data_IF_427133161800
#
_entry.id   IF_427133161800
#
_cell.length_a   1.000
_cell.length_b   1.000
_cell.length_c   1.000
_cell.angle_alpha   90.00
_cell.angle_beta   90.00
_cell.angle_gamma   90.00
#
_symmetry.space_group_name_H-M   'P 1'
#
loop_
_entity.id
_entity.type
_entity.pdbx_description
1 polymer ?
#
# COMPACT_ATOMS: atom_id res chain seq x y z
N UNK A 1 -20.35 39.20 55.92
CA UNK A 1 -20.28 39.48 54.86
C UNK A 1 -18.95 38.12 54.50
N UNK A 2 -17.97 38.31 55.63
CA UNK A 2 -16.59 37.43 55.18
C UNK A 2 -17.49 35.24 54.72
N UNK A 3 -18.21 34.97 55.60
CA UNK A 3 -18.58 34.05 55.22
C UNK A 3 -19.12 33.34 53.58
N UNK A 4 -19.73 34.70 53.33
CA UNK A 4 -20.18 34.42 51.43
C UNK A 4 -19.10 34.40 50.60
N UNK A 5 -17.81 35.59 50.65
CA UNK A 5 -16.82 35.80 49.87
C UNK A 5 -16.37 34.32 50.25
N UNK A 6 -16.17 33.71 51.69
CA UNK A 6 -15.80 32.10 51.87
C UNK A 6 -16.10 31.06 50.68
N UNK A 7 -17.68 31.17 50.70
CA UNK A 7 -18.39 30.69 50.46
C UNK A 7 -18.32 30.17 48.54
N UNK A 8 -18.49 31.52 48.14
CA UNK A 8 -17.92 31.34 46.53
C UNK A 8 -16.50 31.51 46.56
N UNK A 9 -15.75 31.58 46.91
CA UNK A 9 -14.03 31.12 47.25
C UNK A 9 -14.46 29.51 46.67
N UNK A 10 -15.11 29.04 47.46
CA UNK A 10 -14.69 27.18 47.72
C UNK A 10 -15.27 27.02 47.18
N UNK A 11 -16.45 27.06 45.89
CA UNK A 11 -17.07 26.88 45.10
C UNK A 11 -16.40 27.20 43.74
N UNK A 12 -15.88 28.54 43.53
CA UNK A 12 -14.89 28.72 42.18
C UNK A 12 -13.76 27.74 42.27
N UNK A 13 -13.62 27.36 43.15
CA UNK A 13 -12.10 26.19 43.57
C UNK A 13 -12.90 24.90 43.09
N UNK A 14 -13.87 24.29 43.48
CA UNK A 14 -14.46 22.72 43.20
C UNK A 14 -14.62 22.91 41.76
N UNK A 15 -15.37 23.91 41.02
CA UNK A 15 -15.69 24.06 39.39
C UNK A 15 -14.19 24.18 38.67
N UNK A 16 -13.12 24.85 39.10
CA UNK A 16 -12.30 25.09 38.72
C UNK A 16 -11.46 23.19 38.85
N UNK A 17 -11.83 22.85 39.97
CA UNK A 17 -10.99 21.26 40.02
C UNK A 17 -11.92 20.31 39.40
N UNK A 18 -13.37 20.56 38.98
CA UNK A 18 -13.89 19.60 38.37
C UNK A 18 -13.44 19.49 36.65
N UNK A 19 -13.37 20.97 36.37
CA UNK A 19 -12.66 20.76 35.17
C UNK A 19 -11.97 20.59 34.52
N UNK A 20 -10.40 20.32 35.34
CA UNK A 20 -9.51 19.94 35.45
C UNK A 20 -9.44 18.26 35.77
N UNK A 21 -10.06 17.88 36.05
CA UNK A 21 -10.61 16.52 36.18
C UNK A 21 -11.55 15.73 34.61
N UNK A 22 -11.60 16.47 34.36
CA UNK A 22 -12.75 16.24 33.10
C UNK A 22 -11.46 16.34 31.74
N UNK A 23 -10.68 17.54 31.97
CA UNK A 23 -9.42 17.64 31.23
C UNK A 23 -8.91 16.55 30.69
N UNK A 24 -8.87 15.71 31.93
CA UNK A 24 -7.38 14.94 32.37
C UNK A 24 -8.34 13.42 32.03
N UNK A 25 -9.15 13.36 32.38
CA UNK A 25 -9.88 12.08 31.98
C UNK A 25 -10.03 11.89 30.40
N UNK A 26 -10.44 13.03 29.84
CA UNK A 26 -10.56 13.23 28.07
C UNK A 26 -9.10 13.05 27.49
N UNK A 27 -7.76 13.91 27.94
CA UNK A 27 -6.78 13.40 27.35
C UNK A 27 -6.21 11.93 27.65
N UNK A 28 -6.25 11.21 28.85
CA UNK A 28 -6.19 9.85 28.95
C UNK A 28 -7.16 8.97 27.92
N UNK A 29 -8.30 9.35 28.22
CA UNK A 29 -9.15 8.77 27.07
C UNK A 29 -8.48 9.12 25.62
N UNK A 30 -8.13 10.37 25.06
CA UNK A 30 -7.57 10.66 23.63
C UNK A 30 -6.21 9.43 23.73
N UNK A 31 -4.92 9.74 24.70
CA UNK A 31 -4.05 9.01 24.61
C UNK A 31 -4.44 7.00 24.61
N UNK A 32 -5.67 6.50 25.46
CA UNK A 32 -6.04 5.54 25.03
C UNK A 32 -6.34 5.35 23.86
N UNK A 33 -7.06 6.06 23.19
CA UNK A 33 -7.63 5.65 21.86
C UNK A 33 -5.98 5.72 20.70
N UNK A 34 -5.49 6.38 20.82
CA UNK A 34 -4.26 6.39 20.01
C UNK A 34 -3.39 5.22 20.26
N UNK A 35 -3.26 4.84 21.46
CA UNK A 35 -2.70 3.50 22.11
C UNK A 35 -2.85 2.75 20.81
N UNK A 36 -4.74 2.41 21.19
CA UNK A 36 -5.18 1.53 20.54
C UNK A 36 -4.64 1.58 18.88
N UNK A 37 -5.02 2.96 18.09
CA UNK A 37 -4.75 2.95 16.83
C UNK A 37 -3.84 2.57 16.73
N UNK A 38 -2.09 2.85 16.79
CA UNK A 38 -1.09 2.30 16.90
C UNK A 38 -0.90 0.75 17.02
N UNK A 39 -1.44 -0.22 17.81
CA UNK A 39 -1.43 -1.07 18.47
C UNK A 39 -1.81 -1.95 16.76
N UNK A 40 -3.52 -1.43 16.57
CA UNK A 40 -4.00 -1.93 15.86
C UNK A 40 -3.25 -1.84 13.90
N UNK A 41 -2.24 -0.78 14.29
CA UNK A 41 -1.60 -0.38 12.63
C UNK A 41 -0.38 -1.18 12.95
N UNK A 42 -0.08 -1.74 13.67
CA UNK A 42 0.91 -2.52 14.38
C UNK A 42 0.90 -3.70 13.97
N UNK A 43 -0.17 -4.52 13.97
CA UNK A 43 -0.94 -5.58 14.05
C UNK A 43 -0.79 -5.83 12.67
N UNK A 44 -1.69 -4.72 12.03
CA UNK A 44 -2.20 -4.62 10.67
C UNK A 44 -0.77 -4.82 9.56
N UNK A 45 0.13 -3.96 10.19
CA UNK A 45 1.41 -4.44 9.57
C UNK A 45 2.36 -5.92 9.29
N UNK A 46 2.21 -6.37 10.20
CA UNK A 46 2.81 -7.59 10.87
C UNK A 46 1.95 -8.82 10.11
N UNK A 47 0.82 -8.88 10.22
CA UNK A 47 0.36 -9.51 9.29
C UNK A 47 0.10 -9.45 7.59
N UNK A 48 0.21 -7.88 7.15
CA UNK A 48 0.76 -8.25 5.82
C UNK A 48 2.61 -7.83 5.58
N UNK A 49 3.06 -8.25 6.45
CA UNK A 49 4.69 -8.90 5.86
C UNK A 49 4.83 -10.41 6.26
N UNK A 50 3.94 -10.67 6.64
CA UNK A 50 3.77 -12.25 6.99
C UNK A 50 2.94 -12.71 5.84
N UNK A 51 2.05 -12.26 5.08
CA UNK A 51 1.81 -12.16 3.79
C UNK A 51 2.40 -12.35 2.44
N UNK A 52 3.11 -11.24 2.68
CA UNK A 52 4.01 -10.76 1.95
C UNK A 52 5.08 -11.92 2.23
N UNK A 53 5.68 -12.39 2.72
CA UNK A 53 7.18 -13.50 3.13
C UNK A 53 6.36 -14.13 2.92
N UNK A 54 4.82 -14.93 3.17
CA UNK A 54 4.42 -16.43 2.44
C UNK A 54 3.77 -16.67 0.95
N UNK A 55 3.91 -15.31 0.33
CA UNK A 55 3.81 -15.14 -0.86
C UNK A 55 4.89 -15.62 -2.14
N UNK A 56 4.99 -16.87 -2.95
CA UNK A 56 5.82 -17.56 -3.00
C UNK A 56 6.23 -16.50 -4.28
N UNK A 57 5.47 -16.27 -5.46
CA UNK A 57 6.24 -15.78 -6.18
C UNK A 57 6.46 -14.44 -6.23
N UNK A 58 5.94 -14.07 -5.32
CA UNK A 58 6.65 -12.19 -5.30
C UNK A 58 7.78 -12.11 -4.78
N UNK A 59 8.26 -13.16 -3.91
CA UNK A 59 9.75 -13.36 -3.51
C UNK A 59 10.47 -13.51 -4.66
N UNK A 60 10.01 -14.34 -5.35
CA UNK A 60 10.52 -14.68 -6.74
C UNK A 60 10.69 -13.48 -7.98
N UNK A 61 10.11 -12.29 -7.87
CA UNK A 61 9.99 -11.17 -8.25
C UNK A 61 10.45 -10.59 -7.83
N UNK A 62 10.82 -10.39 -6.32
CA UNK A 62 11.58 -9.25 -5.68
C UNK A 62 13.01 -9.87 -5.90
N UNK A 63 13.36 -10.91 -6.14
CA UNK A 63 14.80 -12.16 -6.54
C UNK A 63 14.90 -11.26 -8.17
N UNK A 64 14.17 -11.58 -9.02
CA UNK A 64 14.45 -10.75 -10.30
C UNK A 64 14.79 -9.75 -10.67
N UNK A 65 14.09 -8.61 -10.35
CA UNK A 65 14.22 -7.39 -10.07
C UNK A 65 15.46 -6.41 -9.09
N UNK A 66 14.71 -6.38 -7.96
CA UNK A 66 16.00 -6.07 -7.12
C UNK A 66 17.44 -6.78 -7.25
N UNK A 67 17.35 -8.12 -7.43
CA UNK A 67 18.78 -9.29 -6.81
C UNK A 67 19.45 -9.97 -7.88
N UNK A 68 20.02 -9.11 -8.83
CA UNK A 68 20.49 -9.78 -10.47
C UNK A 68 21.78 -10.22 -10.19
N UNK A 69 22.22 -11.56 -10.31
CA UNK A 69 23.46 -12.25 -10.31
C UNK A 69 24.10 -12.12 -8.76
N UNK A 70 23.00 -11.85 -8.23
CA UNK A 70 23.39 -12.20 -6.31
C UNK A 70 24.63 -10.60 -5.91
N UNK A 71 24.07 -9.57 -6.71
CA UNK A 71 24.07 -8.01 -6.23
C UNK A 71 22.79 -7.60 -6.23
N UNK A 72 22.77 -6.51 -5.38
CA UNK A 72 21.34 -5.65 -5.39
C UNK A 72 21.60 -4.36 -5.98
N UNK A 73 20.25 -4.58 -7.08
CA UNK A 73 20.94 -3.36 -8.56
C UNK A 73 19.74 -1.96 -8.04
N UNK A 74 20.37 -1.21 -8.68
CA UNK A 74 19.54 0.10 -8.46
C UNK A 74 18.29 -0.29 -9.69
N UNK A 75 16.82 -0.06 -8.59
CA UNK A 75 15.27 -0.21 -9.26
C UNK A 75 15.10 0.92 -9.13
N UNK A 76 15.20 1.14 -10.69
CA UNK A 76 14.06 2.53 -11.15
C UNK A 76 13.54 3.41 -10.32
N UNK A 77 12.97 4.23 -10.44
CA UNK A 77 11.63 5.51 -10.38
C UNK A 77 9.83 4.20 -10.56
N UNK A 78 9.90 3.72 -11.62
CA UNK A 78 8.58 3.33 -11.74
C UNK A 78 8.56 1.73 -11.95
N UNK A 79 9.56 0.85 -11.90
CA UNK A 79 9.86 -0.11 -10.97
C UNK A 79 9.69 -0.44 -9.56
N UNK A 80 10.09 1.07 -9.16
CA UNK A 80 9.48 0.86 -7.83
C UNK A 80 8.35 1.07 -7.02
N UNK A 81 7.57 2.08 -8.53
CA UNK A 81 6.16 2.11 -8.15
C UNK A 81 5.32 1.04 -8.35
N UNK A 82 5.72 0.49 -9.16
CA UNK A 82 4.90 -0.76 -9.83
C UNK A 82 5.21 -1.79 -8.57
N UNK A 83 6.48 -2.26 -8.23
CA UNK A 83 6.82 -3.27 -7.19
C UNK A 83 5.88 -2.76 -5.68
N UNK A 84 6.23 -1.26 -5.30
CA UNK A 84 4.85 -0.69 -4.26
C UNK A 84 4.08 -0.60 -4.52
N UNK A 85 3.20 -1.13 -5.40
CA UNK A 85 1.55 -1.30 -5.79
C UNK A 85 1.35 -2.77 -5.83
N UNK A 86 2.44 -3.42 -6.65
CA UNK A 86 2.16 -5.24 -6.25
C UNK A 86 1.84 -5.72 -4.97
N UNK A 87 2.75 -5.06 -3.55
CA UNK A 87 2.84 -5.15 -2.74
C UNK A 87 1.87 -4.98 -1.63
N UNK A 88 1.16 -3.88 -1.96
CA UNK A 88 0.27 -3.37 -1.59
C UNK A 88 -1.17 -4.58 -2.17
N UNK A 89 -1.32 -4.51 -2.80
CA UNK A 89 -2.46 -5.60 -3.92
C UNK A 89 -2.40 -6.94 -2.90
N UNK A 90 -0.88 -7.96 -3.00
CA UNK A 90 -0.84 -9.37 -2.66
C UNK A 90 -1.00 -8.60 -0.96
N UNK A 91 -0.40 -7.75 -0.03
CA UNK A 91 -0.63 -7.82 1.04
C UNK A 91 -1.91 -7.61 1.81
N UNK A 92 -2.77 -6.81 0.90
CA UNK A 92 -4.61 -6.89 0.69
C UNK A 92 -5.31 -8.04 0.57
N UNK A 93 -4.36 -8.99 -0.39
CA UNK A 93 -5.32 -10.02 -0.68
C UNK A 93 -6.39 -9.43 -1.61
N UNK A 94 -5.70 -8.40 -2.63
CA UNK A 94 -7.02 -8.50 -3.50
C UNK A 94 -6.46 -9.44 -4.72
N UNK A 95 -7.88 -10.25 -5.13
CA UNK A 95 -7.38 -11.00 -6.62
C UNK A 95 -7.06 -10.19 -7.97
N UNK A 96 -6.11 -10.83 -8.34
CA UNK A 96 -5.41 -10.03 -9.99
C UNK A 96 -6.72 -10.21 -10.20
N UNK A 97 -7.55 -9.28 -11.35
CA UNK A 97 -8.37 -9.36 -12.30
C UNK A 97 -7.65 -8.29 -13.35
N UNK A 98 -8.98 -8.44 -14.25
CA UNK A 98 -8.50 -7.47 -15.47
C UNK A 98 -8.54 -6.16 -14.89
N UNK A 99 -9.48 -5.69 -13.93
CA UNK A 99 -9.32 -4.49 -13.52
C UNK A 99 -8.03 -3.94 -12.82
N UNK A 100 -8.09 -5.04 -11.79
CA UNK A 100 -6.64 -4.44 -10.91
C UNK A 100 -5.44 -4.38 -11.82
N UNK A 101 -5.42 -5.20 -13.14
CA UNK A 101 -4.09 -4.84 -14.29
C UNK A 101 -4.21 -3.57 -14.74
N UNK A 102 -5.32 -3.34 -15.28
CA UNK A 102 -5.44 -1.60 -15.75
C UNK A 102 -4.71 -1.11 -14.47
N UNK A 103 -5.44 -0.70 -13.42
CA UNK A 103 -5.10 0.09 -12.24
C UNK A 103 -3.49 -0.41 -12.36
N UNK A 104 -2.93 -1.45 -12.40
CA UNK A 104 -1.42 -1.63 -11.97
C UNK A 104 -0.36 -1.19 -13.44
N UNK A 105 -1.02 -0.90 -15.13
CA UNK A 105 -0.59 -0.52 -15.97
C UNK A 105 -0.45 0.93 -16.39
N UNK A 106 -1.85 1.75 -15.87
CA UNK A 106 -2.39 3.64 -15.49
C UNK A 106 -1.11 3.82 -15.03
N UNK A 107 -0.74 3.72 -13.95
CA UNK A 107 0.05 4.82 -12.87
C UNK A 107 1.76 4.73 -13.95
N UNK A 108 1.91 3.83 -15.06
CA UNK A 108 2.93 4.07 -15.43
C UNK A 108 2.31 5.19 -17.07
N UNK A 109 3.37 6.18 -17.46
CA UNK A 109 3.16 6.91 -18.86
C UNK A 109 3.90 5.68 -19.85
N UNK A 110 3.33 6.00 -20.54
CA UNK A 110 3.56 5.58 -22.09
C UNK A 110 5.04 5.31 -22.50
N UNK A 111 5.55 5.87 -22.00
CA UNK A 111 7.17 6.19 -22.39
C UNK A 111 8.28 5.05 -21.67
N UNK A 112 7.29 4.99 -20.19
CA UNK A 112 8.25 4.11 -19.32
C UNK A 112 7.19 2.70 -19.12
N UNK A 113 6.13 2.67 -19.75
CA UNK A 113 5.42 1.48 -20.05
C UNK A 113 6.35 0.27 -21.08
N UNK A 114 6.93 0.85 -22.23
CA UNK A 114 7.79 0.41 -23.40
C UNK A 114 8.90 -0.32 -23.15
N UNK A 115 9.35 0.69 -21.60
CA UNK A 115 10.74 0.04 -21.32
C UNK A 115 10.71 -2.13 -20.94
N UNK A 116 11.72 -2.33 -21.61
CA UNK A 116 11.81 -3.85 -21.24
C UNK A 116 12.33 -4.09 -19.62
N UNK A 117 12.60 -3.49 -18.79
CA UNK A 117 12.71 -3.64 -17.11
C UNK A 117 10.97 -3.43 -16.39
N UNK A 118 9.94 -2.54 -16.96
CA UNK A 118 9.26 -2.34 -16.67
C UNK A 118 8.31 -3.75 -17.15
N UNK A 119 8.20 -3.63 -18.75
CA UNK A 119 7.82 -5.34 -19.19
C UNK A 119 7.65 -6.49 -18.47
N UNK A 120 8.83 -6.89 -17.93
CA UNK A 120 9.66 -7.37 -17.61
C UNK A 120 8.65 -8.18 -16.42
N UNK A 121 8.64 -7.02 -15.37
CA UNK A 121 7.42 -7.20 -14.60
C UNK A 121 6.09 -7.81 -14.41
N UNK A 122 5.71 -6.67 -15.80
CA UNK A 122 4.28 -7.14 -15.84
C UNK A 122 4.09 -7.98 -16.73
N UNK A 123 4.87 -9.01 -17.67
CA UNK A 123 5.42 -10.55 -17.85
C UNK A 123 4.71 -11.27 -16.77
N UNK A 124 5.73 -10.74 -15.91
CA UNK A 124 6.15 -11.74 -14.74
C UNK A 124 4.72 -12.57 -13.53
N UNK A 125 4.49 -11.19 -13.72
CA UNK A 125 2.75 -11.18 -12.90
C UNK A 125 1.77 -11.94 -14.08
N UNK A 126 1.71 -11.48 -14.90
CA UNK A 126 0.73 -12.06 -16.09
C UNK A 126 0.98 -13.68 -15.84
N UNK A 127 2.38 -13.95 -16.31
CA UNK A 127 2.38 -15.37 -16.22
C UNK A 127 1.57 -15.93 -14.64
N UNK A 128 2.13 -15.41 -13.86
CA UNK A 128 1.89 -16.51 -12.47
C UNK A 128 0.08 -15.97 -11.88
N UNK A 129 -0.27 -14.54 -12.67
CA UNK A 129 -1.57 -14.54 -12.43
C UNK A 129 -2.56 -15.91 -13.62
N UNK A 130 -2.19 -16.06 -14.41
CA UNK A 130 -2.83 -16.91 -15.88
C UNK A 130 -3.82 -15.92 -16.28
N UNK A 131 -3.34 -14.69 -16.68
CA UNK A 131 -3.81 -13.78 -17.36
C UNK A 131 -4.34 -14.01 -18.49
N UNK A 132 -5.01 -14.51 -19.71
CA UNK A 132 -5.21 -14.65 -20.58
C UNK A 132 -5.00 -13.55 -21.82
N UNK A 133 -4.36 -13.46 -22.99
CA UNK A 133 -3.73 -12.60 -23.57
C UNK A 133 -4.61 -11.93 -24.04
N UNK A 134 -5.78 -11.73 -24.43
CA UNK A 134 -6.91 -11.45 -24.77
C UNK A 134 -6.93 -9.85 -23.52
N UNK A 135 -7.67 -10.84 -22.01
CA UNK A 135 -7.67 -9.71 -21.24
C UNK A 135 -6.43 -8.86 -20.99
N UNK A 136 -5.04 -9.13 -21.24
CA UNK A 136 -4.30 -8.40 -21.14
C UNK A 136 -4.35 -7.21 -21.75
N UNK A 137 -4.23 -7.98 -23.02
CA UNK A 137 -3.90 -6.66 -24.43
C UNK A 137 -4.83 -5.56 -24.44
N UNK A 138 -6.52 -6.20 -24.02
CA UNK A 138 -7.40 -5.10 -23.32
C UNK A 138 -7.08 -4.43 -22.41
N UNK A 139 -6.60 -4.83 -21.27
CA UNK A 139 -6.29 -4.37 -20.24
C UNK A 139 -4.70 -3.25 -20.28
N UNK A 140 -4.49 -2.83 -21.22
CA UNK A 140 -3.10 -2.28 -21.92
C UNK A 140 -4.18 -1.39 -22.85
N UNK A 141 -5.13 -1.49 -23.23
CA UNK A 141 -5.53 -0.34 -24.41
C UNK A 141 -6.63 0.07 -22.79
N UNK A 142 -6.73 0.02 -22.62
CA UNK A 142 -7.51 0.29 -21.16
C UNK A 142 -6.98 1.19 -20.22
N UNK A 143 -5.78 1.47 -20.33
CA UNK A 143 -4.70 1.78 -19.30
C UNK A 143 -3.82 3.08 -20.49
N UNK A 144 -4.37 3.21 -21.18
CA UNK A 144 -4.03 4.41 -22.78
C UNK A 144 -2.47 4.27 -23.22
N UNK A 145 -2.27 3.12 -22.89
CA UNK A 145 -0.89 2.31 -23.71
C UNK A 145 -1.41 2.13 -25.35
N UNK A 146 -0.55 2.24 -26.48
CA UNK A 146 -0.58 1.70 -27.89
C UNK A 146 -0.51 0.46 -27.70
N UNK A 147 -1.05 -0.42 -28.52
CA UNK A 147 -0.41 -1.71 -28.62
C UNK A 147 0.58 -1.56 -30.01
N UNK A 148 2.23 -1.65 -29.58
CA UNK A 148 2.98 -1.42 -30.39
C UNK A 148 2.85 -3.31 -31.21
N UNK A 149 3.29 -3.99 -32.11
CA UNK A 149 3.89 -4.86 -32.82
C UNK A 149 4.55 -5.41 -32.31
N UNK A 150 5.53 -4.78 -31.80
CA UNK A 150 7.00 -5.35 -30.72
C UNK A 150 6.30 -5.69 -28.92
N UNK A 151 5.12 -5.27 -29.18
CA UNK A 151 4.80 -6.09 -27.94
C UNK A 151 3.90 -7.21 -28.11
N UNK A 152 3.38 -7.72 -29.03
CA UNK A 152 2.41 -8.79 -29.62
C UNK A 152 3.54 -9.69 -29.83
N UNK A 153 4.54 -9.53 -30.02
CA UNK A 153 5.64 -10.55 -30.59
C UNK A 153 6.29 -10.95 -29.18
N UNK A 154 6.61 -10.17 -28.64
CA UNK A 154 7.67 -10.63 -27.32
C UNK A 154 6.01 -11.44 -26.36
N UNK A 155 5.35 -11.24 -26.20
CA UNK A 155 4.23 -12.14 -25.41
C UNK A 155 3.49 -13.67 -25.98
N UNK A 156 4.13 -13.84 -27.14
CA UNK A 156 3.24 -14.86 -28.19
C UNK A 156 4.44 -15.67 -28.31
N UNK A 157 5.27 -15.66 -27.78
CA UNK A 157 6.21 -16.86 -27.90
C UNK A 157 6.76 -17.42 -26.45
N UNK A 158 6.24 -18.49 -26.45
CA UNK A 158 6.46 -19.89 -25.48
C UNK A 158 6.09 -19.16 -23.56
#
# INVERSE_FOLDING_TARGET
>A
MERKTSFERKVKAFELSKSILITIQYEKSIDGINDMRQKAAEERRKEKIEILLAHPWYNELIKKVVVMNGVRRKVTQYESVLLGRLKRIIADQISFNKAVFVQLMRVLPTREFVKDEVQRIIRFVKQHENIAERDYLEAVELAGHPISSSMVEKHTVQ
#
